data_IF_521695963984
#
_entry.id   IF_521695963984
#
_cell.length_a   1.000
_cell.length_b   1.000
_cell.length_c   1.000
_cell.angle_alpha   90.00
_cell.angle_beta   90.00
_cell.angle_gamma   90.00
#
_symmetry.space_group_name_H-M   'P 1'
#
loop_
_entity.id
_entity.type
_entity.pdbx_description
1 polymer ?
#
# COMPACT_ATOMS: atom_id res chain seq x y z
N UNK A 1 -2.89 -20.47 -1.68
CA UNK A 1 -3.13 -18.52 -1.61
C UNK A 1 -4.94 -18.83 -1.30
N UNK A 2 -5.47 -18.38 -0.72
CA UNK A 2 -6.85 -17.94 -0.20
C UNK A 2 -7.64 -17.52 -1.85
N UNK A 3 -9.01 -17.70 -1.66
CA UNK A 3 -10.05 -17.20 -2.73
C UNK A 3 -9.66 -16.04 -3.70
N UNK A 4 -8.68 -15.01 -2.94
CA UNK A 4 -8.57 -13.81 -3.23
C UNK A 4 -6.99 -13.65 -4.00
N UNK A 5 -6.14 -15.07 -4.53
CA UNK A 5 -4.69 -15.25 -4.70
C UNK A 5 -3.70 -14.66 -3.44
N UNK A 6 -4.21 -14.53 -2.34
CA UNK A 6 -3.20 -14.08 -1.42
C UNK A 6 -2.41 -15.21 -0.51
N UNK A 7 -1.16 -14.83 0.04
CA UNK A 7 -0.76 -15.84 1.00
C UNK A 7 -2.02 -16.01 2.52
N UNK A 8 -1.40 -17.15 2.69
CA UNK A 8 -2.51 -17.25 4.21
C UNK A 8 -2.27 -16.58 5.09
N UNK A 9 -1.05 -15.88 5.21
CA UNK A 9 -0.46 -14.84 6.17
C UNK A 9 -1.52 -13.54 6.30
N UNK A 10 -2.06 -13.34 5.73
CA UNK A 10 -2.64 -12.42 5.47
C UNK A 10 -4.15 -12.41 5.73
N UNK A 11 -4.45 -13.62 5.59
CA UNK A 11 -5.68 -13.95 5.99
C UNK A 11 -6.03 -13.73 7.78
N UNK A 12 -7.40 -12.52 7.75
CA UNK A 12 -7.62 -12.50 9.21
C UNK A 12 -8.14 -13.68 10.07
N UNK A 13 -8.55 -14.61 9.74
CA UNK A 13 -8.18 -16.67 9.89
C UNK A 13 -7.20 -16.71 10.39
N UNK A 14 -6.33 -16.41 9.84
CA UNK A 14 -4.44 -16.76 10.53
C UNK A 14 -4.55 -16.15 11.91
N UNK A 15 -4.84 -15.04 11.74
CA UNK A 15 -4.43 -14.45 13.10
C UNK A 15 -5.97 -14.03 13.89
N UNK A 16 -6.45 -15.32 14.12
CA UNK A 16 -7.73 -15.58 14.82
C UNK A 16 -8.61 -14.15 15.09
N UNK A 17 -8.89 -13.69 13.97
CA UNK A 17 -10.30 -12.82 14.07
C UNK A 17 -10.98 -13.37 12.68
N UNK A 18 -12.54 -13.44 13.53
CA UNK A 18 -13.34 -13.67 12.50
C UNK A 18 -14.00 -12.97 11.90
N UNK A 19 -13.83 -13.11 10.10
CA UNK A 19 -14.25 -12.13 9.26
C UNK A 19 -15.41 -11.16 9.38
N UNK A 20 -16.64 -12.32 10.18
CA UNK A 20 -18.24 -11.71 9.96
C UNK A 20 -18.23 -10.99 11.20
N UNK A 21 -17.14 -11.32 12.24
CA UNK A 21 -17.90 -10.57 13.77
C UNK A 21 -16.91 -9.31 14.01
N UNK A 22 -15.77 -10.05 13.61
CA UNK A 22 -14.31 -8.74 13.99
C UNK A 22 -14.22 -7.79 13.56
N UNK A 23 -14.30 -7.65 12.66
CA UNK A 23 -14.35 -6.55 11.28
C UNK A 23 -15.01 -5.44 11.47
N UNK A 24 -15.82 -5.06 12.07
CA UNK A 24 -16.77 -3.69 12.51
C UNK A 24 -16.81 -3.24 14.13
N UNK A 25 -15.65 -4.35 14.84
CA UNK A 25 -14.86 -3.77 16.09
C UNK A 25 -14.44 -2.96 16.25
N UNK A 26 -14.53 -1.50 17.14
CA UNK A 26 -14.03 -0.58 16.86
C UNK A 26 -12.70 -0.64 18.06
N UNK A 27 -11.53 -0.21 17.17
CA UNK A 27 -10.44 -0.28 17.79
C UNK A 27 -9.57 1.15 18.22
N UNK A 28 -9.17 0.98 19.26
CA UNK A 28 -8.58 2.36 20.02
C UNK A 28 -7.20 2.36 20.45
N UNK A 29 -6.83 3.38 19.40
CA UNK A 29 -5.20 3.11 19.36
C UNK A 29 -4.13 4.53 20.55
N UNK A 30 -5.39 5.52 20.61
CA UNK A 30 -5.09 6.51 21.66
C UNK A 30 -3.91 6.33 22.57
N UNK A 31 -3.06 6.57 22.61
CA UNK A 31 -1.32 6.37 23.86
C UNK A 31 -0.80 5.50 23.66
N UNK A 32 -1.36 4.31 21.99
CA UNK A 32 0.02 3.38 22.11
C UNK A 32 0.74 3.77 21.26
N UNK A 33 1.84 3.59 22.04
CA UNK A 33 3.18 4.15 21.18
C UNK A 33 3.73 3.13 20.14
N UNK A 34 3.89 3.58 18.93
CA UNK A 34 4.05 2.79 17.94
C UNK A 34 5.22 2.05 18.80
N UNK A 35 6.06 2.19 19.16
CA UNK A 35 7.99 1.68 19.74
C UNK A 35 8.49 2.26 18.28
N UNK A 36 8.51 3.61 17.98
CA UNK A 36 9.33 4.22 17.29
C UNK A 36 8.55 4.21 15.80
N UNK A 37 8.18 3.58 15.36
CA UNK A 37 7.20 3.48 14.04
C UNK A 37 6.81 4.23 13.26
N UNK A 38 7.03 5.06 12.25
CA UNK A 38 6.34 5.81 11.36
C UNK A 38 5.04 5.37 10.92
N UNK A 39 4.31 6.62 10.15
CA UNK A 39 2.99 6.05 8.58
C UNK A 39 2.00 5.94 9.89
N UNK A 40 1.09 4.74 9.07
CA UNK A 40 -0.34 4.92 9.14
C UNK A 40 -0.49 4.75 10.74
N UNK A 41 0.07 3.72 11.03
CA UNK A 41 -0.67 3.80 12.95
C UNK A 41 -0.50 4.79 13.46
N UNK A 42 0.95 5.16 13.62
CA UNK A 42 1.39 6.37 13.99
C UNK A 42 0.40 7.85 14.16
N UNK A 43 -0.27 7.85 13.00
CA UNK A 43 -1.56 8.62 12.67
C UNK A 43 -3.03 8.42 13.18
N UNK A 44 -2.61 7.27 13.38
CA UNK A 44 -4.45 6.48 14.09
C UNK A 44 -3.86 6.76 15.49
N UNK A 45 -2.77 6.27 15.77
CA UNK A 45 -2.62 7.09 17.09
C UNK A 45 -3.13 8.31 17.70
N UNK A 46 -2.42 8.96 17.06
CA UNK A 46 -2.73 10.81 17.08
C UNK A 46 -4.42 11.24 16.52
N UNK A 47 -5.07 10.50 15.88
CA UNK A 47 -6.38 10.87 15.63
C UNK A 47 -7.02 10.79 17.10
N UNK A 48 -8.25 11.71 17.50
CA UNK A 48 -9.29 11.16 18.74
C UNK A 48 -10.19 10.35 17.65
N UNK A 49 -10.11 9.31 17.98
CA UNK A 49 -11.55 8.58 17.26
C UNK A 49 -11.36 6.68 17.60
N UNK A 50 -12.15 5.92 17.60
CA UNK A 50 -11.93 4.46 17.69
C UNK A 50 -12.09 4.06 15.98
N UNK A 51 -11.67 3.66 15.37
CA UNK A 51 -10.98 2.53 13.82
C UNK A 51 -11.89 1.35 13.76
N UNK A 52 -12.53 0.96 13.23
CA UNK A 52 -12.77 -0.46 12.79
C UNK A 52 -11.93 -0.73 12.14
N UNK A 53 -11.96 -2.40 12.62
CA UNK A 53 -10.99 -2.86 12.15
C UNK A 53 -10.57 -3.55 10.27
N UNK A 54 -11.87 -3.24 9.54
CA UNK A 54 -12.19 -3.19 8.54
C UNK A 54 -11.41 -2.22 7.95
N UNK A 55 -11.86 -0.64 8.29
CA UNK A 55 -11.18 0.26 8.12
C UNK A 55 -9.25 0.74 8.00
N UNK A 56 -9.12 -0.44 8.90
CA UNK A 56 -7.63 -0.67 8.70
C UNK A 56 -6.74 -1.55 7.74
N UNK A 57 -8.01 -2.78 7.70
CA UNK A 57 -7.17 -3.94 6.79
C UNK A 57 -7.19 -3.26 5.33
N UNK A 58 -8.47 -2.59 5.06
CA UNK A 58 -8.78 -2.45 3.61
C UNK A 58 -7.47 -1.22 3.46
N UNK A 59 -7.10 -0.28 4.60
CA UNK A 59 -6.26 0.91 3.97
C UNK A 59 -4.97 -0.30 3.51
N UNK A 60 -4.70 -0.89 4.64
CA UNK A 60 -3.37 -1.89 4.57
C UNK A 60 -3.35 -2.49 2.80
N UNK A 61 -4.21 -3.10 3.19
CA UNK A 61 -4.69 -3.82 1.57
C UNK A 61 -4.36 -2.89 0.61
N UNK A 62 -5.08 -1.56 0.62
CA UNK A 62 -4.90 -0.37 -0.69
C UNK A 62 -3.33 -0.31 -0.61
N UNK A 63 -2.64 0.22 0.43
CA UNK A 63 -1.01 0.11 0.08
C UNK A 63 0.17 -0.86 -0.41
N UNK A 64 -0.45 -1.85 0.29
CA UNK A 64 0.72 -2.63 0.05
C UNK A 64 0.56 -4.01 -0.88
N UNK A 65 -0.93 -4.25 -0.85
CA UNK A 65 -1.81 -5.26 -1.86
C UNK A 65 -2.53 -5.18 -3.38
N UNK A 66 -1.45 -3.66 -3.86
CA UNK A 66 -2.10 -3.21 -5.01
C UNK A 66 -1.08 -3.07 -6.00
N UNK A 67 -1.06 -2.42 -6.94
CA UNK A 67 -0.75 -2.57 -7.84
C UNK A 67 1.37 -2.31 -7.93
N UNK A 68 1.64 -1.69 -6.68
CA UNK A 68 3.17 -1.47 -6.11
C UNK A 68 2.80 -2.43 -4.95
N UNK A 69 4.02 -3.75 -4.81
CA UNK A 69 4.51 -4.44 -4.10
C UNK A 69 6.15 -3.60 -3.78
N UNK A 70 5.79 -3.67 -2.14
CA UNK A 70 7.03 -2.28 -1.64
C UNK A 70 7.67 -3.64 -0.75
N UNK A 71 9.25 -4.17 -0.77
CA UNK A 71 9.97 -4.67 -0.04
C UNK A 71 11.12 -3.79 0.73
N UNK A 72 10.85 -4.00 2.21
CA UNK A 72 11.62 -3.07 2.79
C UNK A 72 11.98 -3.56 4.57
N UNK A 73 11.06 -4.61 4.83
CA UNK A 73 11.58 -4.92 6.12
C UNK A 73 12.58 -5.79 6.44
N UNK A 74 12.98 -6.30 5.26
CA UNK A 74 14.49 -7.20 5.47
C UNK A 74 16.11 -5.90 5.96
N UNK A 75 15.14 -4.35 5.69
CA UNK A 75 16.20 -3.77 6.11
C UNK A 75 16.80 -3.78 7.75
N UNK A 76 17.48 -4.11 8.22
CA UNK A 76 18.45 -3.90 9.58
C UNK A 76 18.37 -2.15 10.20
N UNK A 77 18.11 -1.71 9.75
CA UNK A 77 17.98 0.07 9.83
C UNK A 77 16.61 0.84 9.70
N UNK A 78 16.22 0.95 11.32
CA UNK A 78 14.49 1.40 11.68
C UNK A 78 14.74 2.59 11.38
N UNK A 79 15.62 3.57 10.61
CA UNK A 79 14.95 4.65 10.25
C UNK A 79 15.20 4.37 8.80
N UNK A 80 15.67 4.20 8.08
CA UNK A 80 15.28 3.97 6.59
C UNK A 80 14.18 3.48 6.88
N UNK A 81 14.07 2.27 7.37
CA UNK A 81 12.32 1.44 7.51
C UNK A 81 11.60 2.76 8.01
N UNK A 82 11.45 3.35 8.48
CA UNK A 82 10.50 4.77 8.45
C UNK A 82 10.32 5.55 7.69
N UNK A 83 11.39 5.79 6.62
CA UNK A 83 11.45 6.80 5.96
C UNK A 83 10.44 6.22 4.83
N UNK A 84 10.94 5.02 3.93
CA UNK A 84 9.70 4.45 3.19
C UNK A 84 8.12 3.80 3.51
N UNK A 85 7.98 3.38 5.07
CA UNK A 85 6.99 3.33 5.67
C UNK A 85 6.20 5.13 5.72
N UNK A 86 6.97 6.00 5.86
CA UNK A 86 6.06 7.71 5.79
C UNK A 86 6.08 7.50 4.31
N UNK A 87 6.66 7.09 3.01
CA UNK A 87 6.27 7.73 1.91
C UNK A 87 5.19 7.02 1.15
N UNK A 88 5.01 5.29 1.71
CA UNK A 88 3.99 4.13 1.52
C UNK A 88 2.89 4.69 1.71
N UNK A 89 3.00 4.39 3.12
CA UNK A 89 1.46 4.35 3.70
C UNK A 89 0.84 5.66 3.50
N UNK A 90 1.59 6.94 3.24
CA UNK A 90 0.92 8.13 2.94
C UNK A 90 0.73 8.50 1.28
N UNK A 91 -0.37 8.01 0.85
CA UNK A 91 -0.59 7.71 -0.95
C UNK A 91 -0.81 9.47 -1.57
N UNK A 92 0.51 10.25 -1.09
CA UNK A 92 0.40 11.53 -1.46
C UNK A 92 1.38 11.42 -3.38
N UNK A 93 1.55 10.13 -3.47
CA UNK A 93 2.14 9.40 -5.02
C UNK A 93 1.50 9.45 -5.96
N UNK A 94 0.35 9.23 -5.55
CA UNK A 94 -0.69 8.61 -6.57
C UNK A 94 -1.45 9.86 -7.03
N UNK A 95 -1.60 10.63 -6.97
CA UNK A 95 -1.73 12.11 -7.00
C UNK A 95 -1.09 12.46 -8.10
N UNK A 96 -1.78 11.95 -9.19
CA UNK A 96 -0.98 12.78 -10.86
C UNK A 96 -2.12 13.86 -11.26
N UNK A 97 -1.62 15.18 -11.44
CA UNK A 97 -2.03 16.39 -12.77
C UNK A 97 -2.46 15.56 -13.78
N UNK A 98 -3.97 16.02 -15.21
CA UNK A 98 -3.96 15.65 -16.15
C UNK A 98 -2.83 15.68 -16.84
N UNK A 99 -2.24 16.82 -16.87
CA UNK A 99 -1.43 17.18 -17.63
C UNK A 99 0.33 16.07 -17.55
N UNK A 100 0.24 15.56 -16.54
CA UNK A 100 1.29 14.75 -16.15
C UNK A 100 0.90 12.98 -16.26
N UNK A 101 -0.45 12.77 -16.58
CA UNK A 101 -0.78 11.62 -16.94
C UNK A 101 -0.82 11.02 -18.54
N UNK A 102 -1.35 12.51 -18.81
CA UNK A 102 -0.98 13.05 -20.68
C UNK A 102 0.62 12.36 -20.83
N UNK A 103 1.29 13.06 -20.20
CA UNK A 103 3.01 13.02 -20.78
C UNK A 103 3.10 11.69 -20.21
N UNK A 104 2.78 10.86 -19.30
CA UNK A 104 3.35 9.71 -19.00
C UNK A 104 2.97 8.65 -19.88
N UNK A 105 1.46 8.66 -20.59
CA UNK A 105 0.90 8.28 -21.39
C UNK A 105 1.17 8.13 -23.35
N UNK A 106 1.65 9.72 -23.48
CA UNK A 106 2.62 10.14 -24.88
C UNK A 106 3.61 9.38 -24.93
N UNK A 107 4.36 9.21 -23.59
CA UNK A 107 5.87 8.40 -23.82
C UNK A 107 5.11 7.03 -23.70
N UNK A 108 4.35 6.55 -23.63
CA UNK A 108 4.19 5.17 -23.82
C UNK A 108 3.47 4.67 -24.97
N UNK A 109 2.94 4.98 -25.62
CA UNK A 109 2.58 5.39 -27.07
C UNK A 109 3.65 5.41 -27.50
N UNK A 110 5.04 6.30 -27.91
CA UNK A 110 6.04 6.44 -28.42
C UNK A 110 6.57 5.54 -28.20
N UNK A 111 7.10 4.84 -27.58
CA UNK A 111 7.87 3.67 -26.86
C UNK A 111 6.82 2.64 -27.80
N UNK A 112 5.64 1.97 -27.94
CA UNK A 112 5.25 1.00 -28.51
C UNK A 112 5.53 1.39 -29.82
N UNK A 113 4.99 2.54 -30.83
CA UNK A 113 5.45 2.87 -31.88
C UNK A 113 6.65 2.65 -32.45
N UNK A 114 7.83 2.93 -31.61
CA UNK A 114 9.06 2.81 -32.00
C UNK A 114 9.50 1.35 -32.06
N UNK A 115 8.97 0.61 -31.23
CA UNK A 115 9.28 -0.61 -30.92
C UNK A 115 8.58 -1.65 -32.57
N UNK A 116 7.51 -1.54 -32.79
CA UNK A 116 6.77 -1.75 -33.92
C UNK A 116 7.30 -1.43 -34.89
N UNK A 117 8.15 0.04 -35.13
CA UNK A 117 8.83 0.52 -36.45
C UNK A 117 9.75 -0.47 -36.18
N UNK A 118 10.93 -0.45 -35.92
CA UNK A 118 11.75 -1.03 -35.14
C UNK A 118 12.06 -2.68 -36.19
N UNK A 119 10.82 -3.36 -35.53
CA UNK A 119 10.26 -4.35 -35.86
C UNK A 119 10.06 -4.82 -37.14
N UNK A 120 9.33 -3.75 -38.07
CA UNK A 120 9.14 -3.65 -39.47
C UNK A 120 10.00 -3.62 -40.41
N UNK A 121 10.90 -3.07 -39.86
CA UNK A 121 12.39 -2.40 -40.82
C UNK A 121 13.32 -3.23 -40.74
N UNK A 122 13.60 -3.67 -39.48
CA UNK A 122 14.52 -4.28 -39.43
C UNK A 122 14.47 -6.12 -38.79
N UNK A 123 13.58 -6.33 -38.86
CA UNK A 123 13.12 -7.93 -38.56
C UNK A 123 12.63 -8.94 -40.16
#
# INVERSE_FOLDING_TARGET
LTDDGLPEELSLTFHGFDPVKDLDRQLNFKGTHSGGNKGYLEELAGKPGKVTLRAIVDQLKKTYCGTLAVEYMHIGDTVKCNWIRERVEQPRWLAYDKEKKLHIFERLCFADTFENFLSQKFN
#
